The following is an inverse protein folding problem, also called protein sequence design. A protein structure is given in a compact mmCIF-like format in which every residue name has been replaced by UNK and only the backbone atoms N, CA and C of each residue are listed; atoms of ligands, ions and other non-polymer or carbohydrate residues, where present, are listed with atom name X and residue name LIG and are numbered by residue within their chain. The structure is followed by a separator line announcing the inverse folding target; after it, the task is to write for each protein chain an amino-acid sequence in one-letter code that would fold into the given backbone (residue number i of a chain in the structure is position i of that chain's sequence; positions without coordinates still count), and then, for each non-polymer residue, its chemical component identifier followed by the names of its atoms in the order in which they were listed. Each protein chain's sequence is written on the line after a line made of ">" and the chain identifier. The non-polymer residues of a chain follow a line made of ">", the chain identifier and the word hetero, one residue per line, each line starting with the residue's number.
data_IF_881568269023
#
_entry.id   IF_881568269023
#
_cell.length_a   1.000
_cell.length_b   1.000
_cell.length_c   1.000
_cell.angle_alpha   90.00
_cell.angle_beta   90.00
_cell.angle_gamma   90.00
#
_symmetry.space_group_name_H-M   'P 1'
#
loop_
_entity.id
_entity.type
_entity.pdbx_description
1 polymer ?
#
# COMPACT_ATOMS: atom_id res chain seq x y z
N UNK A 1 -25.30 -1.13 18.82
CA UNK A 1 -24.55 -2.09 17.43
C UNK A 1 -23.22 -0.84 17.32
N UNK A 2 -22.42 -0.98 18.03
CA UNK A 2 -20.83 -0.07 18.15
C UNK A 2 -19.58 -0.68 18.24
N UNK A 3 -19.36 -1.45 17.84
CA UNK A 3 -18.27 -2.61 17.81
C UNK A 3 -16.82 -1.88 17.32
N UNK A 4 -16.42 -0.95 16.87
CA UNK A 4 -15.04 -0.53 16.53
C UNK A 4 -15.19 1.16 17.42
N UNK A 5 -15.71 1.29 18.15
CA UNK A 5 -15.11 2.25 19.12
C UNK A 5 -13.67 2.28 19.12
N UNK A 6 -13.31 3.58 18.77
CA UNK A 6 -11.46 3.35 18.68
C UNK A 6 -10.96 3.35 20.00
N UNK A 7 -11.47 3.30 20.89
CA UNK A 7 -10.97 3.18 22.09
C UNK A 7 -10.55 1.37 22.51
N UNK A 8 -11.17 0.16 21.49
CA UNK A 8 -10.55 -0.70 21.30
C UNK A 8 -9.04 -0.84 21.19
N UNK A 9 -8.86 -0.34 19.65
CA UNK A 9 -7.96 0.20 18.79
C UNK A 9 -6.63 0.46 19.59
N UNK A 10 -7.23 1.62 20.29
CA UNK A 10 -5.94 2.07 21.53
C UNK A 10 -5.85 1.26 22.54
N UNK A 11 -6.45 0.23 23.40
CA UNK A 11 -5.81 -0.56 24.05
C UNK A 11 -4.78 -1.61 23.77
N UNK A 12 -5.71 -2.27 22.38
CA UNK A 12 -4.48 -3.09 21.15
C UNK A 12 -3.36 -2.51 20.77
N UNK A 13 -3.35 -1.48 20.47
CA UNK A 13 -1.87 -0.42 20.20
C UNK A 13 -1.33 -0.61 21.72
N UNK A 14 -1.98 -0.25 22.51
CA UNK A 14 -0.92 -0.40 23.66
C UNK A 14 -0.01 -1.62 24.54
N UNK A 15 -1.24 -2.95 24.24
CA UNK A 15 -0.92 -4.07 24.29
C UNK A 15 0.32 -4.41 23.24
N UNK A 16 0.30 -4.07 22.20
CA UNK A 16 0.94 -4.26 20.85
C UNK A 16 2.54 -3.83 21.19
N UNK A 17 2.57 -2.30 21.65
CA UNK A 17 3.48 -1.38 22.20
C UNK A 17 4.48 -2.19 23.14
N UNK A 18 3.87 -2.70 24.45
CA UNK A 18 4.41 -3.50 25.33
C UNK A 18 4.85 -4.85 25.13
N UNK A 19 4.28 -5.64 24.73
CA UNK A 19 4.95 -7.37 23.73
C UNK A 19 6.16 -6.98 22.87
N UNK A 20 5.90 -6.19 22.16
CA UNK A 20 6.94 -6.02 20.60
C UNK A 20 7.88 -5.07 21.03
N UNK A 21 7.80 -3.95 21.63
CA UNK A 21 8.22 -2.48 22.31
C UNK A 21 8.00 -1.48 21.76
N UNK A 22 8.44 -0.19 21.93
CA UNK A 22 8.02 1.03 21.35
C UNK A 22 9.29 1.37 19.94
N UNK A 23 10.05 0.93 20.27
CA UNK A 23 11.84 0.94 19.14
C UNK A 23 11.36 -0.48 17.90
N UNK A 24 10.54 -1.14 18.18
CA UNK A 24 10.00 -2.41 17.04
C UNK A 24 9.29 -1.85 16.00
N UNK A 25 7.75 -2.04 16.58
CA UNK A 25 6.79 -1.66 16.08
C UNK A 25 7.11 -0.20 15.08
N UNK A 26 7.74 0.89 14.92
CA UNK A 26 7.86 1.95 13.90
C UNK A 26 9.27 1.22 13.10
N UNK A 27 10.22 0.48 13.79
CA UNK A 27 11.37 -0.22 12.95
C UNK A 27 10.70 -1.02 12.11
N UNK A 28 9.81 -2.14 12.12
CA UNK A 28 9.26 -3.43 10.82
C UNK A 28 8.68 -2.61 10.20
N UNK A 29 7.41 -1.80 10.49
CA UNK A 29 6.64 -0.97 10.38
C UNK A 29 6.98 -0.28 9.23
N UNK A 30 8.76 0.63 8.74
CA UNK A 30 9.79 1.24 8.42
C UNK A 30 9.97 0.24 7.37
N UNK A 31 10.50 -0.26 7.81
CA UNK A 31 11.51 -1.72 6.69
C UNK A 31 10.47 -2.19 5.48
N UNK A 32 9.33 -2.60 5.90
CA UNK A 32 8.09 -3.02 6.42
C UNK A 32 7.66 -2.01 4.41
N UNK A 33 7.36 -0.56 5.05
CA UNK A 33 6.89 0.31 4.14
C UNK A 33 7.87 0.85 3.16
N UNK A 34 8.91 0.62 2.99
CA UNK A 34 9.97 0.74 2.24
C UNK A 34 9.75 -0.11 1.01
N UNK A 35 9.43 -1.87 1.32
CA UNK A 35 9.18 -2.96 0.49
C UNK A 35 7.82 -2.85 -0.41
N UNK A 36 6.94 -2.57 0.88
CA UNK A 36 6.04 -2.15 -0.18
C UNK A 36 5.84 -1.10 -1.07
N UNK A 37 6.58 0.09 -0.83
CA UNK A 37 6.99 1.59 -1.98
C UNK A 37 7.40 0.90 -3.16
N UNK A 38 8.65 0.07 -2.83
CA UNK A 38 9.14 -0.50 -3.99
C UNK A 38 7.96 -1.40 -4.80
N UNK A 39 7.57 -1.76 -4.44
CA UNK A 39 6.39 -2.87 -4.83
C UNK A 39 5.52 -2.40 -5.28
N UNK A 40 4.92 -1.32 -4.88
CA UNK A 40 3.73 -0.30 -5.72
C UNK A 40 4.82 0.29 -6.76
N UNK A 41 5.14 1.02 -6.63
CA UNK A 41 6.24 1.41 -7.68
C UNK A 41 6.26 0.44 -8.90
N UNK A 42 6.53 -0.49 -8.38
CA UNK A 42 6.98 -1.88 -9.96
C UNK A 42 5.32 -2.09 -10.30
N UNK A 43 4.51 -2.33 -9.12
CA UNK A 43 3.29 -2.99 -9.52
C UNK A 43 2.46 -1.43 -10.35
N UNK A 44 2.57 0.24 -9.97
CA UNK A 44 2.09 0.86 -10.95
C UNK A 44 2.64 0.97 -12.14
N UNK A 45 3.98 0.98 -12.55
CA UNK A 45 4.61 0.55 -13.96
C UNK A 45 4.08 -0.26 -14.34
N UNK A 46 3.95 -1.74 -13.99
CA UNK A 46 2.84 -2.31 -14.98
C UNK A 46 2.02 -2.37 -15.70
N UNK A 47 0.98 -1.25 -14.45
CA UNK A 47 -0.64 -0.97 -15.08
C UNK A 47 -0.28 0.02 -15.68
N UNK A 48 0.73 0.87 -15.90
CA UNK A 48 0.57 2.29 -16.69
C UNK A 48 1.11 1.71 -18.08
N UNK A 49 2.06 0.74 -18.07
CA UNK A 49 2.02 0.07 -19.56
C UNK A 49 0.80 -0.66 -20.42
N UNK A 50 0.09 -1.33 -19.38
CA UNK A 50 -1.66 -1.97 -19.94
C UNK A 50 -2.06 -0.44 -20.00
N UNK A 51 -1.97 0.92 -19.87
CA UNK A 51 -3.11 1.75 -19.80
C UNK A 51 -2.41 2.44 -20.68
N UNK A 52 -1.44 2.46 -21.59
CA UNK A 52 -0.36 3.14 -22.89
C UNK A 52 -0.92 2.18 -24.30
N UNK A 53 -1.16 1.00 -24.51
CA UNK A 53 -1.16 0.14 -25.13
C UNK A 53 -2.65 0.56 -25.88
N UNK A 54 -3.39 0.84 -25.09
CA UNK A 54 -4.64 1.56 -25.44
C UNK A 54 -4.65 2.53 -26.35
N UNK A 55 -3.96 3.29 -26.97
CA UNK A 55 -3.53 4.55 -27.43
C UNK A 55 -2.67 5.15 -28.80
N UNK A 56 -2.64 3.82 -28.95
CA UNK A 56 -1.85 3.38 -30.34
C UNK A 56 -2.06 2.70 -31.89
N UNK A 57 -3.36 2.65 -31.81
CA UNK A 57 -3.52 2.06 -32.76
C UNK A 57 -4.70 2.49 -33.21
N UNK A 58 -5.18 3.48 -34.24
CA UNK A 58 -5.34 4.58 -35.06
C UNK A 58 -4.82 4.50 -36.24
N UNK A 59 -4.58 3.03 -36.97
CA UNK A 59 -3.92 3.34 -38.65
C UNK A 59 -5.10 3.50 -39.23
N UNK A 60 -4.70 4.70 -39.57
CA UNK A 60 -5.06 5.09 -41.23
C UNK A 60 -6.13 4.48 -41.31
N UNK A 61 -7.95 5.79 -41.44
CA UNK A 61 -8.47 5.52 -42.04
C UNK A 61 -8.05 5.62 -43.52
N UNK A 62 -7.70 5.00 -44.83
CA UNK A 62 -7.68 5.48 -46.19
C UNK A 62 -9.30 5.64 -46.24
N UNK A 63 -9.69 6.49 -46.34
CA UNK A 63 -10.04 7.08 -48.57
C UNK A 63 -10.05 8.62 -48.40
#
# INVERSE_FOLDING_TARGET
>A
MNSLKPWHLLVLAIVFLILFGSKRLPDSARSLGRSLRIFKSEVQEMNKDDSKEDKKTDPSSEK
#
